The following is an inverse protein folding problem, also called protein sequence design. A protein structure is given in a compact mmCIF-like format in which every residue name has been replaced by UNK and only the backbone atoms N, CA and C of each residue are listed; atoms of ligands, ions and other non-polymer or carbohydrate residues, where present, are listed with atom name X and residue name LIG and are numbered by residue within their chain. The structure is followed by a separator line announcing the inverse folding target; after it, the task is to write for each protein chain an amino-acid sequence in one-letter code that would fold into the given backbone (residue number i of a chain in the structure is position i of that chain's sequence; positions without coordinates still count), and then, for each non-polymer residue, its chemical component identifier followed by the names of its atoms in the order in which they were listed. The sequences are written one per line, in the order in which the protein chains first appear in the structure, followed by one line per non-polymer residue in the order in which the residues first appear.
data_IF_216253481430
#
_entry.id   IF_216253481430
#
_cell.length_a   1.000
_cell.length_b   1.000
_cell.length_c   1.000
_cell.angle_alpha   90.00
_cell.angle_beta   90.00
_cell.angle_gamma   90.00
#
_symmetry.space_group_name_H-M   'P 1'
#
loop_
_entity.id
_entity.type
_entity.pdbx_description
1 polymer ?
#
# COMPACT_ATOMS: atom_id res chain seq x y z
N UNK A 1 -29.93 8.93 33.16
CA UNK A 1 -28.98 7.48 33.97
C UNK A 1 -27.80 7.79 32.81
N UNK A 2 -26.93 7.27 33.20
CA UNK A 2 -25.57 7.55 32.31
C UNK A 2 -25.71 6.04 31.65
N UNK A 3 -25.37 5.79 30.40
CA UNK A 3 -25.19 4.62 29.39
C UNK A 3 -24.10 3.97 29.68
N UNK A 4 -23.67 2.67 29.49
CA UNK A 4 -22.87 2.32 30.00
C UNK A 4 -22.12 2.65 28.75
N UNK A 5 -20.30 2.89 29.15
CA UNK A 5 -19.56 3.15 27.99
C UNK A 5 -19.60 1.65 26.75
N UNK A 6 -19.29 2.29 25.41
CA UNK A 6 -19.43 1.42 24.78
C UNK A 6 -17.70 0.96 24.46
N UNK A 7 -17.58 -0.01 24.08
CA UNK A 7 -15.77 -0.93 24.22
C UNK A 7 -14.91 -1.68 23.03
N UNK A 8 -14.10 -1.35 22.70
CA UNK A 8 -13.19 -1.97 21.86
C UNK A 8 -12.19 -2.71 22.76
N UNK A 9 -12.11 -4.27 22.89
CA UNK A 9 -11.17 -4.81 23.52
C UNK A 9 -9.97 -5.70 22.58
N UNK A 10 -8.24 -5.21 22.59
CA UNK A 10 -7.84 -5.67 22.04
C UNK A 10 -6.49 -5.95 23.11
N UNK A 11 -5.41 -6.88 21.79
CA UNK A 11 -4.08 -7.16 22.66
C UNK A 11 -3.39 -5.83 22.31
N UNK A 12 -2.48 -5.70 23.66
CA UNK A 12 -1.08 -5.30 23.34
C UNK A 12 -0.09 -5.31 22.51
N UNK A 13 -0.50 -4.97 21.25
CA UNK A 13 0.25 -5.24 20.41
C UNK A 13 1.46 -4.59 19.55
N UNK A 14 2.68 -5.12 19.24
CA UNK A 14 3.72 -4.02 19.48
C UNK A 14 3.47 -3.27 18.18
N UNK A 15 4.06 -1.98 18.70
CA UNK A 15 3.87 -0.66 17.89
C UNK A 15 2.31 -0.27 16.69
N UNK A 16 1.31 -0.90 17.57
CA UNK A 16 -0.18 -0.65 17.69
C UNK A 16 -0.64 -1.88 16.55
N UNK A 17 -0.06 -2.69 16.39
CA UNK A 17 -0.38 -4.11 15.52
C UNK A 17 -1.30 -3.69 14.62
N UNK A 18 -2.19 -4.66 14.05
CA UNK A 18 -2.29 -4.28 12.65
C UNK A 18 -3.21 -3.44 12.19
N UNK A 19 -3.33 -2.79 11.16
CA UNK A 19 -4.08 -1.83 10.49
C UNK A 19 -5.41 -1.72 11.22
N UNK A 20 -6.13 -3.16 11.29
CA UNK A 20 -7.23 -3.31 11.74
C UNK A 20 -7.68 -3.13 13.08
N UNK A 21 -6.78 -2.81 13.55
CA UNK A 21 -7.01 -2.42 15.20
C UNK A 21 -7.65 -0.84 15.46
N UNK A 22 -6.23 -0.58 14.70
CA UNK A 22 -6.92 1.05 14.37
C UNK A 22 -7.96 1.10 13.74
N UNK A 23 -8.20 0.57 12.75
CA UNK A 23 -9.95 1.11 11.74
C UNK A 23 -10.82 0.43 12.48
N UNK A 24 -11.26 -0.36 13.48
CA UNK A 24 -11.89 -0.68 14.68
C UNK A 24 -11.79 0.40 15.51
N UNK A 25 -10.94 0.85 16.11
CA UNK A 25 -10.69 1.84 17.24
C UNK A 25 -11.83 3.35 16.50
N UNK A 26 -11.38 3.47 15.32
CA UNK A 26 -11.72 4.42 14.63
C UNK A 26 -13.62 4.28 14.75
N UNK A 27 -13.70 3.06 14.12
CA UNK A 27 -15.26 3.16 13.92
C UNK A 27 -16.43 2.81 16.08
N UNK A 28 -15.30 2.23 16.79
CA UNK A 28 -15.94 2.27 17.94
C UNK A 28 -16.35 3.84 18.53
N UNK A 29 -15.31 4.72 17.89
CA UNK A 29 -15.24 6.44 18.23
C UNK A 29 -16.93 7.00 17.85
N UNK A 30 -16.79 6.56 16.21
CA UNK A 30 -18.25 6.55 15.53
C UNK A 30 -19.84 6.39 16.16
N UNK A 31 -19.41 4.81 16.26
CA UNK A 31 -20.58 4.26 17.28
C UNK A 31 -21.05 5.19 18.51
N UNK A 32 -20.25 5.44 19.49
CA UNK A 32 -20.15 5.44 20.64
C UNK A 32 -20.25 6.88 20.57
N UNK A 33 -20.09 8.31 19.50
CA UNK A 33 -20.40 8.84 19.21
C UNK A 33 -21.74 9.17 18.86
N UNK A 34 -22.45 8.53 17.98
CA UNK A 34 -23.86 8.05 17.22
C UNK A 34 -24.71 7.75 18.28
N UNK A 35 -24.44 7.34 19.24
CA UNK A 35 -25.32 6.60 20.39
C UNK A 35 -25.00 7.98 21.94
N UNK A 36 -24.39 8.45 21.65
CA UNK A 36 -24.03 9.78 23.27
C UNK A 36 -23.25 8.59 24.26
N UNK A 37 -22.68 7.59 23.90
CA UNK A 37 -21.86 7.35 24.73
C UNK A 37 -20.26 7.65 24.87
N UNK A 38 -19.55 7.25 25.75
CA UNK A 38 -18.23 6.92 25.89
C UNK A 38 -17.80 5.87 24.95
N UNK A 39 -16.34 6.39 24.36
CA UNK A 39 -15.53 5.21 23.96
C UNK A 39 -14.26 4.67 24.89
N UNK A 40 -14.36 3.12 24.75
CA UNK A 40 -12.99 2.88 25.65
C UNK A 40 -12.60 1.83 25.14
N UNK A 41 -11.31 1.82 24.44
CA UNK A 41 -9.99 0.97 24.03
C UNK A 41 -9.77 0.50 25.06
N UNK A 42 -9.86 -1.08 25.27
CA UNK A 42 -9.27 -1.54 26.25
C UNK A 42 -8.57 -2.32 25.73
N UNK A 43 -7.12 -2.52 26.85
CA UNK A 43 -6.41 -3.26 26.31
C UNK A 43 -6.10 -4.49 26.85
N UNK A 44 -6.02 -6.24 26.71
CA UNK A 44 -6.10 -7.11 27.73
C UNK A 44 -5.11 -7.82 27.19
N UNK A 45 -3.95 -8.14 27.83
CA UNK A 45 -3.15 -9.55 27.71
C UNK A 45 -3.82 -10.75 27.25
N UNK A 46 -5.01 -11.11 27.69
CA UNK A 46 -5.97 -12.28 27.50
C UNK A 46 -6.20 -12.89 26.13
N UNK A 47 -5.94 -11.60 25.51
CA UNK A 47 -6.41 -11.11 23.66
C UNK A 47 -4.83 -11.63 23.03
N UNK A 48 -4.15 -11.72 23.46
CA UNK A 48 -2.57 -11.91 22.70
C UNK A 48 -2.24 -13.34 21.83
N UNK A 49 -2.44 -13.23 20.97
CA UNK A 49 -2.32 -13.84 19.34
C UNK A 49 -0.94 -13.93 18.72
N UNK A 50 -1.17 -14.82 18.04
CA UNK A 50 0.11 -15.50 17.34
C UNK A 50 0.54 -14.43 16.34
N UNK A 51 1.43 -12.84 16.42
CA UNK A 51 1.62 -12.13 15.53
C UNK A 51 1.50 -10.95 16.35
N UNK A 52 1.21 -10.81 17.36
CA UNK A 52 0.99 -9.44 17.78
C UNK A 52 2.06 -9.00 18.71
N UNK A 53 3.28 -9.93 18.79
CA UNK A 53 4.14 -9.26 18.79
C UNK A 53 5.34 -9.05 17.53
N UNK A 54 4.69 -9.33 16.70
CA UNK A 54 5.51 -9.05 15.10
C UNK A 54 5.29 -7.44 15.05
N UNK A 55 6.39 -6.91 13.91
CA UNK A 55 5.85 -5.66 13.59
C UNK A 55 5.48 -6.31 12.08
N UNK A 56 4.53 -5.39 11.69
CA UNK A 56 3.89 -5.91 10.43
C UNK A 56 3.97 -4.58 9.47
N UNK A 57 4.75 -5.04 8.16
CA UNK A 57 5.51 -4.04 7.74
C UNK A 57 5.07 -4.79 5.81
N UNK A 58 5.67 -3.49 4.93
CA UNK A 58 5.52 -4.06 3.36
C UNK A 58 7.08 -3.65 3.41
N UNK A 59 7.39 -4.30 2.60
CA UNK A 59 8.90 -4.66 1.66
C UNK A 59 8.97 -3.58 0.60
N UNK A 60 10.29 -3.30 0.27
CA UNK A 60 10.51 -2.34 -0.61
C UNK A 60 9.83 -2.27 -2.53
N UNK A 61 9.61 -3.91 -2.19
CA UNK A 61 9.19 -4.54 -3.49
C UNK A 61 7.46 -4.60 -3.31
N UNK A 62 6.98 -3.84 -2.22
CA UNK A 62 5.51 -4.32 -2.11
C UNK A 62 5.37 -4.84 -1.60
N UNK A 63 5.75 -5.81 -0.66
CA UNK A 63 5.03 -7.20 -0.22
C UNK A 63 4.71 -7.41 1.21
N UNK A 64 3.69 -7.62 1.63
CA UNK A 64 3.65 -7.72 3.36
C UNK A 64 5.27 -8.71 3.67
N UNK A 65 5.61 -7.87 4.73
CA UNK A 65 6.38 -8.62 5.84
C UNK A 65 6.02 -8.77 7.08
N UNK A 66 6.49 -9.54 7.80
CA UNK A 66 6.50 -9.79 9.80
C UNK A 66 8.00 -9.59 9.96
N UNK A 67 8.48 -8.77 11.20
CA UNK A 67 9.57 -8.87 11.62
C UNK A 67 9.17 -9.12 13.22
N UNK A 68 9.90 -10.31 13.71
CA UNK A 68 9.61 -10.45 14.99
C UNK A 68 10.14 -10.17 16.24
N UNK A 69 9.31 -9.25 16.94
CA UNK A 69 9.76 -8.61 17.75
C UNK A 69 10.04 -9.64 19.11
N UNK A 70 10.58 -9.21 20.28
CA UNK A 70 11.26 -10.16 21.43
C UNK A 70 10.33 -10.69 22.34
N UNK A 71 10.69 -11.65 21.88
CA UNK A 71 9.71 -13.27 22.58
C UNK A 71 9.29 -12.57 24.16
N UNK A 72 9.63 -11.81 25.25
CA UNK A 72 9.24 -11.90 25.95
C UNK A 72 8.03 -10.98 26.12
N UNK A 73 8.13 -9.84 25.06
CA UNK A 73 7.82 -8.56 24.53
C UNK A 73 8.53 -7.49 25.00
N UNK A 74 9.45 -7.44 25.79
CA UNK A 74 10.66 -6.24 25.93
C UNK A 74 11.98 -6.25 25.38
N UNK A 75 11.87 -5.40 25.31
CA UNK A 75 13.23 -4.93 24.27
C UNK A 75 14.40 -4.78 25.02
N UNK A 76 15.38 -5.23 24.42
CA UNK A 76 16.76 -4.71 25.25
C UNK A 76 17.23 -3.46 24.09
N UNK A 77 18.13 -2.63 24.34
CA UNK A 77 18.82 -1.52 23.81
C UNK A 77 19.33 -2.20 22.38
N UNK A 78 19.78 -3.30 22.29
CA UNK A 78 20.36 -3.86 21.31
C UNK A 78 19.18 -4.46 20.57
N UNK A 79 18.41 -5.53 20.97
CA UNK A 79 17.10 -5.87 20.12
C UNK A 79 16.19 -4.82 19.57
N UNK A 80 16.18 -3.79 20.46
CA UNK A 80 15.06 -2.62 19.83
C UNK A 80 16.38 -2.25 18.29
N UNK A 81 17.40 -1.39 18.91
CA UNK A 81 17.95 -0.89 17.84
C UNK A 81 18.23 -2.16 16.61
N UNK A 82 18.05 -3.70 16.89
CA UNK A 82 18.40 -4.45 15.63
C UNK A 82 17.05 -4.37 14.98
N UNK A 83 15.58 -4.41 15.65
CA UNK A 83 14.52 -4.37 14.95
C UNK A 83 14.52 -3.66 13.83
N UNK A 84 14.74 -1.78 14.28
CA UNK A 84 14.91 -0.80 14.11
C UNK A 84 15.56 -0.79 12.80
N UNK A 85 17.28 -1.23 12.54
CA UNK A 85 17.70 -1.63 11.70
C UNK A 85 16.73 -2.53 10.62
N UNK A 86 16.53 -3.09 11.06
CA UNK A 86 15.69 -4.45 9.96
C UNK A 86 14.79 -3.70 9.29
N UNK A 87 13.78 -3.30 10.25
CA UNK A 87 12.68 -2.55 9.26
C UNK A 87 13.05 -1.35 8.46
N UNK A 88 14.05 -0.63 8.59
CA UNK A 88 14.64 0.18 7.96
C UNK A 88 15.16 -0.27 6.77
N UNK A 89 15.96 -1.27 6.73
CA UNK A 89 16.19 -2.39 5.09
C UNK A 89 15.30 -2.64 4.52
N UNK A 90 14.18 -2.91 5.49
CA UNK A 90 12.81 -3.90 4.35
C UNK A 90 12.05 -2.64 4.19
N UNK A 91 11.61 -1.60 4.46
CA UNK A 91 10.32 -1.19 3.96
C UNK A 91 11.07 0.40 2.73
N UNK A 92 9.73 0.59 2.08
CA UNK A 92 10.53 1.43 1.23
C UNK A 92 11.59 2.90 1.76
N UNK A 93 12.27 3.17 1.02
CA UNK A 93 13.10 4.28 1.75
C UNK A 93 12.04 5.93 1.79
N UNK A 94 11.28 6.26 2.50
CA UNK A 94 10.80 7.17 2.69
C UNK A 94 10.76 7.94 3.76
N UNK A 95 11.02 8.90 3.71
CA UNK A 95 11.48 10.50 4.60
C UNK A 95 10.32 10.12 5.86
N UNK A 96 9.16 9.39 5.93
CA UNK A 96 8.02 9.45 7.13
C UNK A 96 8.57 7.67 7.92
N UNK A 97 8.99 6.97 7.21
CA UNK A 97 9.22 5.38 7.75
C UNK A 97 10.22 5.84 9.05
N UNK A 98 11.31 6.23 9.09
CA UNK A 98 12.38 6.59 10.17
C UNK A 98 12.00 7.07 11.80
N UNK A 99 10.75 8.53 11.10
CA UNK A 99 10.47 9.01 12.12
C UNK A 99 9.31 8.13 12.68
N UNK A 100 8.49 7.72 12.10
CA UNK A 100 7.30 6.59 12.27
C UNK A 100 7.71 5.32 13.24
N UNK A 101 8.67 4.47 12.58
CA UNK A 101 9.39 3.55 13.52
C UNK A 101 10.11 3.87 14.42
N UNK A 102 10.71 4.71 14.85
CA UNK A 102 11.26 5.69 16.14
C UNK A 102 10.03 5.73 16.93
N UNK A 103 8.87 6.59 16.51
CA UNK A 103 7.37 6.80 17.46
C UNK A 103 6.88 5.50 18.04
N UNK A 104 6.47 4.60 17.03
CA UNK A 104 5.79 3.81 17.15
C UNK A 104 6.11 2.63 18.32
N UNK A 105 7.63 2.26 18.26
CA UNK A 105 8.41 1.23 18.44
C UNK A 105 8.80 1.69 20.18
N UNK A 106 8.11 0.60 20.82
CA UNK A 106 8.33 0.75 22.51
C UNK A 106 9.97 0.71 23.09
N UNK A 107 10.26 2.05 24.11
CA UNK A 107 11.26 2.14 24.97
C UNK A 107 11.69 0.67 25.02
N UNK A 108 12.96 0.84 25.57
CA UNK A 108 13.98 -0.54 25.92
C UNK A 108 13.79 -0.59 27.64
N UNK A 109 13.55 -1.83 27.43
CA UNK A 109 13.15 -2.05 28.77
C UNK A 109 11.06 -2.39 29.00
N UNK A 110 10.61 -1.35 28.42
CA UNK A 110 9.04 -1.07 28.72
C UNK A 110 8.01 -2.59 28.85
N UNK A 111 7.69 -3.06 29.58
CA UNK A 111 6.51 -3.93 29.33
C UNK A 111 5.32 -3.69 27.79
N UNK A 112 4.98 -4.80 27.56
CA UNK A 112 4.24 -4.80 26.28
C UNK A 112 3.17 -3.79 26.04
N UNK A 113 2.11 -4.38 27.70
CA UNK A 113 1.09 -3.36 28.11
C UNK A 113 1.12 -2.06 27.93
N UNK A 114 2.58 -1.69 29.14
CA UNK A 114 2.90 -0.16 29.40
C UNK A 114 2.73 0.13 28.22
N UNK A 115 3.68 -0.27 26.66
CA UNK A 115 3.87 0.73 26.02
C UNK A 115 2.92 0.87 25.25
N UNK A 116 1.68 -0.31 25.07
CA UNK A 116 0.77 0.06 24.30
C UNK A 116 0.17 0.72 24.39
N UNK A 117 -0.58 0.93 26.27
CA UNK A 117 -0.79 2.06 26.77
C UNK A 117 -0.74 3.44 26.48
N UNK A 118 0.34 3.44 26.64
CA UNK A 118 1.06 4.69 26.16
C UNK A 118 0.83 5.45 24.79
N UNK A 119 1.26 4.52 23.74
CA UNK A 119 0.84 4.44 22.45
C UNK A 119 -0.93 4.85 22.00
N UNK A 120 -1.66 3.90 22.37
CA UNK A 120 -2.70 4.33 22.68
C UNK A 120 -3.52 5.84 23.05
N UNK A 121 -2.92 5.97 24.06
CA UNK A 121 -3.38 7.26 24.80
C UNK A 121 -2.46 8.31 23.72
N UNK A 122 -1.32 8.29 23.37
CA UNK A 122 -1.27 9.72 22.43
C UNK A 122 -2.05 9.18 20.93
N UNK A 123 -2.03 8.11 20.20
CA UNK A 123 -2.66 8.64 19.20
C UNK A 123 -4.39 8.70 18.88
N UNK A 124 -5.02 8.74 20.36
CA UNK A 124 -6.11 9.20 20.60
C UNK A 124 -6.59 10.58 21.73
N UNK A 125 -5.36 10.51 22.27
CA UNK A 125 -5.11 12.18 22.99
C UNK A 125 -6.10 13.75 22.55
N UNK A 126 -6.18 13.59 21.42
CA UNK A 126 -7.18 14.76 21.12
C UNK A 126 -8.49 14.35 20.81
N UNK A 127 -8.82 13.59 20.97
CA UNK A 127 -10.42 13.15 20.79
C UNK A 127 -10.96 12.71 21.86
N UNK A 128 -12.32 13.58 22.25
CA UNK A 128 -13.22 13.63 23.03
C UNK A 128 -14.15 12.59 23.66
N UNK A 129 -14.07 12.16 24.55
CA UNK A 129 -15.03 11.07 25.05
C UNK A 129 -14.24 9.46 24.98
N UNK A 130 -13.17 10.02 24.95
CA UNK A 130 -11.89 8.39 24.65
C UNK A 130 -11.57 7.93 25.54
N UNK A 131 -11.57 6.62 26.07
CA UNK A 131 -10.62 6.48 27.02
C UNK A 131 -9.96 4.86 26.68
N UNK A 132 -8.58 5.08 26.84
CA UNK A 132 -8.19 4.09 26.99
C UNK A 132 -7.24 3.54 28.11
N UNK A 133 -7.62 2.40 28.64
CA UNK A 133 -7.90 1.38 29.80
C UNK A 133 -7.14 -0.33 29.50
N UNK A 134 -6.66 -0.64 30.56
CA UNK A 134 -6.12 -1.91 30.46
C UNK A 134 -7.18 -2.66 31.05
N UNK A 135 -7.03 -3.78 30.85
CA UNK A 135 -8.46 -4.92 31.16
C UNK A 135 -8.57 -4.93 32.73
N UNK A 136 -7.33 -4.81 33.30
CA UNK A 136 -7.31 -5.17 34.91
C UNK A 136 -8.07 -3.86 35.63
N UNK A 137 -7.79 -2.61 35.24
CA UNK A 137 -7.91 -1.69 35.60
C UNK A 137 -9.16 -1.17 35.08
N UNK A 138 -10.59 -2.36 35.33
CA UNK A 138 -12.02 -1.76 34.62
C UNK A 138 -12.50 -2.09 36.05
N UNK A 139 -13.30 -0.89 36.29
CA UNK A 139 -14.11 -0.56 37.64
C UNK A 139 -15.56 -0.97 37.22
N UNK A 140 -15.90 -0.95 36.14
CA UNK A 140 -17.58 -1.02 35.31
C UNK A 140 -17.67 -2.02 34.54
N UNK A 141 -19.08 -2.34 34.63
CA UNK A 141 -19.14 -2.88 33.22
C UNK A 141 -19.43 -1.99 31.69
N UNK A 142 -18.56 -2.66 30.80
CA UNK A 142 -18.31 -2.38 29.35
C UNK A 142 -19.24 -3.37 27.98
N UNK A 143 -19.93 -2.79 27.37
CA UNK A 143 -20.38 -3.45 26.43
C UNK A 143 -19.26 -3.48 25.27
N UNK A 144 -18.66 -4.46 24.59
CA UNK A 144 -17.58 -4.57 23.96
C UNK A 144 -18.10 -5.05 22.83
N UNK A 145 -17.71 -3.73 21.32
CA UNK A 145 -17.77 -4.66 20.15
C UNK A 145 -16.99 -5.69 20.20
N UNK A 146 -17.16 -6.91 18.76
CA UNK A 146 -16.13 -7.51 18.53
C UNK A 146 -15.19 -6.63 17.60
N UNK A 147 -14.01 -7.05 17.85
CA UNK A 147 -13.21 -6.48 16.83
C UNK A 147 -13.05 -6.87 15.19
N UNK A 148 -14.04 -8.02 15.39
CA UNK A 148 -13.86 -8.60 13.42
C UNK A 148 -15.71 -7.78 12.82
N UNK A 149 -16.10 -6.84 13.70
CA UNK A 149 -17.02 -6.09 13.56
C UNK A 149 -16.74 -4.92 12.66
N UNK A 150 -17.76 -4.57 11.72
CA UNK A 150 -18.03 -3.37 10.89
C UNK A 150 -17.04 -3.12 9.65
N UNK A 151 -17.10 -2.20 9.08
CA UNK A 151 -16.69 -2.16 7.70
C UNK A 151 -14.84 -1.72 7.37
N UNK A 152 -14.68 -2.34 6.41
CA UNK A 152 -13.39 -2.52 5.69
C UNK A 152 -13.04 -1.18 5.51
N UNK A 153 -12.13 -0.71 5.98
CA UNK A 153 -11.09 0.10 5.51
C UNK A 153 -9.97 0.53 4.91
N UNK A 154 -9.97 1.31 4.24
CA UNK A 154 -8.55 0.94 3.02
C UNK A 154 -7.80 2.32 3.02
N UNK A 155 -6.92 2.63 3.11
CA UNK A 155 -6.16 3.86 3.19
C UNK A 155 -5.07 4.31 1.90
N UNK A 156 -5.43 5.28 1.29
CA UNK A 156 -4.91 5.42 -0.23
C UNK A 156 -3.59 6.20 0.21
N UNK A 157 -2.52 6.28 -0.20
CA UNK A 157 -1.44 7.84 -0.05
C UNK A 157 -1.11 8.19 -1.06
N UNK A 158 -0.36 9.24 -1.24
CA UNK A 158 -0.06 10.06 -2.18
C UNK A 158 0.64 9.50 -2.85
N UNK A 159 1.61 8.20 -2.46
CA UNK A 159 2.49 7.60 -3.49
C UNK A 159 1.48 6.59 -4.84
N UNK A 160 0.57 5.80 -4.06
CA UNK A 160 -0.47 5.01 -4.98
C UNK A 160 -1.43 5.69 -5.48
N UNK A 161 -1.58 7.14 -5.41
CA UNK A 161 -2.53 7.73 -6.04
C UNK A 161 -2.06 8.38 -7.42
N UNK A 162 -0.69 8.86 -6.98
CA UNK A 162 0.56 9.11 -8.07
C UNK A 162 0.59 8.19 -8.86
N UNK A 163 0.86 6.52 -8.49
CA UNK A 163 1.21 5.44 -9.14
C UNK A 163 -0.44 5.37 -10.27
N UNK A 164 -1.39 5.12 -9.53
CA UNK A 164 -2.75 4.95 -9.86
C UNK A 164 -2.55 5.97 -11.32
N UNK A 165 -2.61 7.54 -11.27
CA UNK A 165 -2.72 8.62 -12.28
C UNK A 165 -1.45 8.19 -13.38
N UNK A 166 -0.25 7.81 -12.77
CA UNK A 166 1.02 7.12 -14.17
C UNK A 166 0.41 5.81 -14.78
N UNK A 167 -0.07 5.17 -14.34
CA UNK A 167 -0.75 3.47 -14.80
C UNK A 167 -2.14 3.44 -15.53
N UNK A 168 -2.84 4.88 -15.33
CA UNK A 168 -3.96 5.52 -16.06
C UNK A 168 -4.67 4.38 -15.35
N UNK A 169 -4.93 3.96 -13.80
CA UNK A 169 -6.28 2.62 -13.29
C UNK A 169 -6.88 3.72 -12.28
N UNK A 170 -8.21 3.82 -12.42
CA UNK A 170 -8.86 4.18 -11.58
C UNK A 170 -9.04 2.88 -10.04
N UNK A 171 -9.66 3.46 -8.72
CA UNK A 171 -9.19 2.94 -7.68
C UNK A 171 -9.87 1.55 -7.45
N UNK A 172 -10.97 1.31 -7.84
CA UNK A 172 -11.97 0.56 -8.05
C UNK A 172 -11.36 -0.59 -8.69
N UNK A 173 -10.82 -1.01 -9.89
CA UNK A 173 -9.74 -2.21 -10.57
C UNK A 173 -8.58 -2.37 -9.65
N UNK A 174 -7.99 -1.47 -8.88
CA UNK A 174 -6.78 -1.50 -8.14
C UNK A 174 -7.19 -2.75 -6.81
N UNK A 175 -8.93 -2.14 -6.32
CA UNK A 175 -9.54 -2.45 -5.00
C UNK A 175 -9.57 -3.83 -5.31
N UNK A 176 -9.83 -3.96 -6.84
CA UNK A 176 -10.49 -5.88 -7.10
C UNK A 176 -9.28 -6.95 -7.51
N UNK A 177 -8.04 -6.09 -7.11
CA UNK A 177 -7.02 -7.20 -6.82
C UNK A 177 -5.80 -6.75 -7.88
N UNK A 178 -4.42 -7.87 -7.85
CA UNK A 178 -3.86 -7.61 -8.46
C UNK A 178 -4.13 -8.13 -10.03
N UNK A 179 -4.93 -9.75 -10.37
CA UNK A 179 -5.54 -9.89 -11.43
C UNK A 179 -6.00 -9.05 -12.19
N UNK A 180 -7.25 -8.66 -11.65
CA UNK A 180 -8.19 -7.40 -12.17
C UNK A 180 -7.40 -6.32 -12.98
N UNK A 181 -6.04 -5.68 -12.41
CA UNK A 181 -5.30 -4.77 -12.58
C UNK A 181 -4.36 -5.17 -13.80
N UNK A 182 -4.15 -6.41 -13.52
CA UNK A 182 -3.09 -7.25 -14.87
C UNK A 182 -4.06 -7.28 -15.92
N UNK A 183 -5.20 -7.37 -15.92
CA UNK A 183 -6.34 -7.67 -17.06
C UNK A 183 -6.79 -6.54 -17.50
N UNK A 184 -6.88 -5.25 -16.98
CA UNK A 184 -7.32 -4.12 -17.12
C UNK A 184 -6.10 -3.47 -17.95
N UNK A 185 -4.84 -3.65 -17.91
CA UNK A 185 -3.62 -3.31 -18.39
C UNK A 185 -3.45 -3.90 -19.64
N UNK A 186 -3.48 -4.86 -19.82
CA UNK A 186 -3.21 -6.14 -20.59
C UNK A 186 -4.32 -5.83 -21.86
N UNK A 187 -5.58 -5.20 -21.91
CA UNK A 187 -6.80 -5.00 -22.82
C UNK A 187 -6.10 -3.39 -23.09
N UNK A 188 -5.29 -2.58 -22.67
CA UNK A 188 -4.61 -1.06 -22.80
C UNK A 188 -3.54 -1.36 -23.49
N UNK A 189 -2.79 -2.21 -23.62
CA UNK A 189 -1.51 -2.21 -24.46
C UNK A 189 -1.35 -3.05 -25.67
N UNK A 190 -1.54 -2.98 -27.02
CA UNK A 190 -0.35 -2.89 -27.91
C UNK A 190 0.10 -1.30 -28.09
N UNK A 191 1.27 -1.18 -28.02
CA UNK A 191 1.64 0.45 -27.82
C UNK A 191 2.30 0.65 -29.84
N UNK A 192 1.73 1.52 -29.91
CA UNK A 192 1.59 2.17 -31.48
C UNK A 192 3.43 2.04 -31.50
N UNK A 193 4.31 2.26 -30.99
CA UNK A 193 5.63 2.47 -31.27
C UNK A 193 5.96 0.54 -31.88
N UNK A 194 5.66 -0.75 -31.37
CA UNK A 194 6.02 -1.56 -32.22
C UNK A 194 5.60 -2.03 -33.03
N UNK A 195 4.22 -1.16 -33.15
CA UNK A 195 3.35 -1.23 -34.66
C UNK A 195 3.96 -1.01 -35.93
N UNK A 196 4.38 0.57 -35.70
CA UNK A 196 5.06 1.49 -36.38
C UNK A 196 6.30 1.05 -36.64
N UNK A 197 7.27 0.56 -36.14
CA UNK A 197 8.58 0.27 -36.15
C UNK A 197 8.37 -1.14 -37.05
N UNK A 198 7.46 -2.10 -36.51
CA UNK A 198 7.10 -3.20 -38.44
C UNK A 198 6.62 -2.44 -39.15
N UNK A 199 5.57 -1.70 -39.68
CA UNK A 199 5.58 -0.69 -41.07
C UNK A 199 6.49 -0.35 -41.21
N UNK A 200 7.32 0.70 -40.68
CA UNK A 200 8.28 1.11 -41.01
C UNK A 200 9.74 0.07 -41.98
N UNK A 201 9.82 -0.93 -40.90
CA UNK A 201 10.65 -2.51 -41.62
C UNK A 201 10.45 -2.61 -42.93
N UNK A 202 8.67 -2.91 -43.13
CA UNK A 202 8.62 -3.24 -44.49
C UNK A 202 8.55 -2.30 -45.41
N UNK A 203 8.22 -0.85 -44.92
CA UNK A 203 8.12 -0.02 -45.42
C UNK A 203 9.59 0.50 -46.67
N UNK A 204 10.53 -0.41 -45.48
CA UNK A 204 12.32 0.00 -45.92
C UNK A 204 11.98 -1.02 -47.05
N UNK A 205 12.13 -2.08 -46.62
CA UNK A 205 11.92 -3.20 -47.66
C UNK A 205 11.65 -3.24 -48.84
N UNK A 206 10.52 -2.64 -49.00
CA UNK A 206 9.94 -2.59 -50.16
C UNK A 206 10.59 -1.00 -51.02
N UNK A 207 10.80 0.07 -50.59
CA UNK A 207 11.89 0.73 -50.77
C UNK A 207 13.24 0.56 -51.23
N UNK A 208 13.99 -0.15 -50.46
CA UNK A 208 15.05 -0.84 -50.65
C UNK A 208 14.88 -2.12 -52.25
N UNK A 209 14.00 -2.74 -52.29
CA UNK A 209 13.42 -3.58 -53.55
C UNK A 209 13.12 -2.47 -54.81
N UNK A 210 12.65 -1.23 -54.70
CA UNK A 210 11.87 -0.73 -55.84
C UNK A 210 13.44 0.26 -56.32
N UNK A 211 14.46 0.35 -55.30
CA UNK A 211 15.93 1.21 -55.82
C UNK A 211 16.59 -0.11 -56.70
N UNK A 212 16.44 -1.09 -56.35
CA UNK A 212 17.74 -2.24 -56.70
C UNK A 212 16.91 -2.15 -58.45
N UNK A 213 15.62 -2.51 -58.54
CA UNK A 213 15.11 -2.10 -60.32
C UNK A 213 15.56 -1.42 -60.70
N UNK A 214 15.50 -0.17 -59.91
CA UNK A 214 16.15 1.29 -60.81
C UNK A 214 17.27 1.00 -61.11
N UNK A 215 18.30 0.45 -60.22
CA UNK A 215 19.48 0.73 -60.36
C UNK A 215 19.81 -0.06 -61.24
N UNK A 216 19.07 -1.66 -61.34
CA UNK A 216 19.42 -2.92 -62.95
C UNK A 216 19.27 -1.87 -63.89
N UNK A 217 18.29 -1.20 -64.23
CA UNK A 217 17.70 -0.76 -65.42
C UNK A 217 18.63 0.05 -65.94
N UNK A 218 18.97 1.09 -64.86
CA UNK A 218 19.51 2.66 -65.46
C UNK A 218 21.00 2.56 -65.04
N UNK A 219 21.52 2.02 -63.91
CA UNK A 219 23.54 2.15 -63.74
C UNK A 219 23.28 0.38 -62.87
N UNK A 220 23.90 0.15 -63.59
CA UNK A 220 24.26 -1.63 -62.95
C UNK A 220 25.50 -1.20 -62.45
N UNK A 221 26.28 -0.65 -62.39
CA UNK A 221 27.66 -0.63 -61.86
C UNK A 221 27.46 0.01 -60.75
N UNK A 222 26.37 0.52 -60.12
CA UNK A 222 26.12 0.81 -58.84
C UNK A 222 25.74 -0.65 -57.78
N UNK A 223 25.32 -1.32 -58.29
CA UNK A 223 24.76 -2.94 -57.36
C UNK A 223 25.64 -3.29 -56.63
N UNK A 224 27.02 -3.09 -56.57
CA UNK A 224 28.18 -3.16 -55.33
C UNK A 224 27.56 -2.29 -54.01
N UNK A 225 27.54 -0.67 -54.70
CA UNK A 225 27.12 -0.11 -53.62
C UNK A 225 26.02 0.15 -52.91
N UNK A 226 24.88 -0.23 -53.51
CA UNK A 226 22.99 -0.64 -53.99
C UNK A 226 23.76 -1.83 -52.19
N UNK A 227 24.45 -3.01 -52.50
CA UNK A 227 24.35 -3.90 -51.68
C UNK A 227 24.98 -3.74 -50.50
N UNK A 228 26.02 -2.34 -50.61
CA UNK A 228 26.52 -2.33 -49.17
C UNK A 228 25.67 -1.42 -47.95
N UNK A 229 24.85 -0.32 -49.25
CA UNK A 229 23.77 0.35 -48.55
C UNK A 229 22.39 -0.57 -47.54
N UNK A 230 21.95 -1.54 -48.44
CA UNK A 230 21.31 -2.52 -47.90
C UNK A 230 21.54 -2.93 -46.56
N UNK A 231 22.88 -3.54 -46.76
CA UNK A 231 23.12 -4.54 -45.42
C UNK A 231 22.72 -3.45 -44.55
N UNK A 232 23.40 -2.20 -44.41
CA UNK A 232 23.67 -0.81 -43.50
C UNK A 232 22.49 -0.28 -42.70
N UNK A 233 21.18 -0.50 -43.81
CA UNK A 233 20.19 -0.19 -43.70
C UNK A 233 19.00 -1.17 -42.90
N UNK A 234 19.28 -2.10 -43.14
CA UNK A 234 18.81 -3.80 -42.35
C UNK A 234 19.43 -3.78 -41.35
N UNK A 235 20.55 -3.57 -41.03
CA UNK A 235 21.36 -3.51 -39.38
C UNK A 235 20.74 -2.72 -38.69
N UNK A 236 20.52 -1.17 -39.34
CA UNK A 236 19.98 -0.23 -38.43
C UNK A 236 18.59 -0.78 -38.08
N UNK A 237 17.97 -0.73 -39.18
CA UNK A 237 16.36 -1.24 -38.60
C UNK A 237 16.04 -2.17 -37.82
N UNK A 238 16.94 -3.26 -37.84
CA UNK A 238 17.04 -4.69 -36.78
C UNK A 238 17.84 -4.05 -35.41
N UNK A 239 19.19 -3.29 -35.34
CA UNK A 239 19.27 -2.65 -33.89
C UNK A 239 18.41 -1.88 -33.33
N UNK A 240 17.48 -0.87 -34.19
CA UNK A 240 16.24 -0.25 -33.88
C UNK A 240 14.88 -0.90 -33.37
N UNK A 241 14.76 -2.14 -33.61
CA UNK A 241 13.38 -3.24 -33.73
C UNK A 241 14.13 -3.80 -32.38
N UNK A 242 15.34 -4.19 -32.39
CA UNK A 242 16.44 -4.63 -31.02
C UNK A 242 16.12 -3.73 -29.94
N UNK A 243 16.33 -2.64 -29.87
CA UNK A 243 15.93 -1.39 -28.48
C UNK A 243 14.10 -1.17 -28.49
N UNK A 244 13.84 -0.80 -29.36
CA UNK A 244 12.20 -0.98 -28.93
C UNK A 244 11.50 -2.34 -28.10
N UNK A 245 12.01 -3.36 -28.64
CA UNK A 245 11.77 -4.43 -27.66
C UNK A 245 12.65 -5.08 -26.55
N UNK A 246 13.67 -4.18 -26.72
CA UNK A 246 14.15 -4.00 -25.69
C UNK A 246 13.44 -3.16 -24.68
N UNK A 247 13.04 -1.60 -25.09
CA UNK A 247 12.24 -1.01 -24.10
C UNK A 247 10.87 -1.55 -23.63
N UNK A 248 10.20 -1.91 -24.45
CA UNK A 248 9.16 -2.29 -23.84
C UNK A 248 9.40 -3.48 -22.79
N UNK A 249 10.04 -4.10 -23.26
CA UNK A 249 10.33 -5.51 -22.13
C UNK A 249 10.53 -4.81 -20.50
N UNK A 250 11.48 -3.93 -20.66
CA UNK A 250 11.69 -2.75 -19.52
C UNK A 250 10.77 -2.50 -18.81
N UNK A 251 9.71 -1.39 -20.05
CA UNK A 251 8.59 -0.81 -19.56
C UNK A 251 8.20 -2.10 -18.67
N UNK A 252 7.58 -3.29 -19.82
CA UNK A 252 6.91 -3.88 -19.09
C UNK A 252 7.08 -4.72 -17.59
N UNK A 253 8.31 -4.77 -17.35
CA UNK A 253 8.68 -5.12 -16.01
C UNK A 253 8.79 -4.26 -14.44
N UNK A 254 9.13 -2.77 -15.51
CA UNK A 254 9.23 -1.89 -14.64
C UNK A 254 7.62 -1.41 -14.07
N UNK A 255 6.86 -1.39 -15.19
CA UNK A 255 5.02 -1.47 -14.89
C UNK A 255 4.64 -2.32 -14.00
N UNK A 256 5.40 -3.85 -14.63
CA UNK A 256 4.92 -5.09 -13.71
C UNK A 256 4.77 -4.53 -12.04
N UNK A 257 6.01 -4.45 -11.94
CA UNK A 257 6.85 -4.07 -10.15
C UNK A 257 5.46 -3.06 -9.85
N UNK A 258 6.03 -1.97 -10.68
CA UNK A 258 4.82 -0.71 -9.84
C UNK A 258 3.25 -1.12 -9.54
N UNK A 259 3.15 -2.18 -11.04
CA UNK A 259 1.54 -2.76 -10.46
C UNK A 259 1.31 -3.49 -9.05
N UNK A 260 1.87 -4.50 -9.09
CA UNK A 260 2.26 -5.07 -8.17
C UNK A 260 2.53 -4.83 -6.63
N UNK A 261 3.13 -3.87 -6.66
CA UNK A 261 3.72 -3.11 -5.58
C UNK A 261 1.81 -2.23 -5.32
N UNK A 262 1.58 -1.53 -5.95
CA UNK A 262 -0.06 -0.95 -5.89
C UNK A 262 -0.97 -1.59 -5.41
N UNK A 263 -1.08 -2.88 -5.91
CA UNK A 263 -1.92 -4.26 -5.40
C UNK A 263 -1.54 -4.51 -4.05
N UNK A 264 -0.29 -5.04 -3.59
CA UNK A 264 -0.33 -5.38 -2.88
C UNK A 264 -0.14 -4.24 -1.36
N UNK A 265 0.11 -2.85 -1.59
CA UNK A 265 -0.11 -1.94 -0.93
C UNK A 265 -1.51 -1.60 -0.54
N UNK A 266 -2.47 -2.29 -1.59
CA UNK A 266 -3.59 -1.70 -0.93
C UNK A 266 -5.11 -3.13 -0.78
N UNK A 267 -4.35 -3.90 -1.70
CA UNK A 267 -5.11 -5.55 -1.47
C UNK A 267 -3.86 -6.78 -1.58
N UNK A 268 -3.23 -6.89 -0.43
CA UNK A 268 -2.09 -7.48 -0.02
C UNK A 268 -2.83 -8.68 -0.45
N UNK A 269 -2.27 -9.92 -1.05
CA UNK A 269 -2.48 -10.95 -1.18
C UNK A 269 -4.30 -11.34 -1.70
N UNK A 270 -4.25 -9.96 -2.51
CA UNK A 270 -5.99 -9.98 -2.92
C UNK A 270 -6.97 -10.01 -1.73
N UNK A 271 -6.47 -9.50 -0.66
CA UNK A 271 -7.50 -9.34 0.76
C UNK A 271 -7.35 -8.26 1.30
N UNK A 272 -7.92 -8.07 2.53
CA UNK A 272 -7.96 -6.58 3.25
C UNK A 272 -6.92 -6.28 3.81
N UNK A 273 -6.51 -5.09 3.34
CA UNK A 273 -5.78 -3.96 3.71
C UNK A 273 -5.10 -4.20 5.01
N UNK A 274 -5.76 -3.80 5.83
CA UNK A 274 -6.21 -3.80 7.37
C UNK A 274 -5.66 -4.89 8.22
N UNK A 275 -5.45 -6.24 7.41
CA UNK A 275 -5.00 -7.43 7.80
C UNK A 275 -3.72 -8.19 7.76
N UNK A 276 -3.00 -7.64 6.92
CA UNK A 276 -1.81 -7.85 6.40
C UNK A 276 -1.00 -6.58 6.42
N UNK A 277 -1.43 -5.22 6.81
CA UNK A 277 -0.25 -4.06 7.33
C UNK A 277 -0.70 -3.69 8.23
N UNK A 278 0.41 -2.80 9.34
CA UNK A 278 0.94 -2.10 10.62
C UNK A 278 0.19 -1.00 10.60
N UNK A 279 0.20 -0.45 11.66
CA UNK A 279 -0.29 0.76 11.82
C UNK A 279 1.26 1.90 11.02
N UNK A 280 2.42 0.55 11.74
CA UNK A 280 3.74 1.72 11.15
C UNK A 280 3.97 2.02 9.83
N UNK A 281 3.32 0.88 8.58
CA UNK A 281 2.85 0.89 7.13
C UNK A 281 1.91 2.45 7.12
N UNK A 282 0.56 2.51 7.92
CA UNK A 282 -0.02 3.57 7.31
C UNK A 282 0.38 4.91 7.83
N UNK A 283 1.15 4.72 9.01
CA UNK A 283 1.87 6.35 9.13
C UNK A 283 2.97 6.26 7.55
N UNK A 284 4.10 5.76 7.61
CA UNK A 284 5.14 5.58 6.93
C UNK A 284 4.86 5.57 5.71
N UNK A 285 3.81 5.25 4.92
CA UNK A 285 3.34 4.72 3.76
C UNK A 285 2.33 5.60 3.13
N UNK A 286 1.53 5.82 3.83
CA UNK A 286 0.41 6.14 3.87
C UNK A 286 -0.25 7.63 3.69
N UNK A 287 0.84 8.07 4.47
CA UNK A 287 0.50 9.45 5.38
C UNK A 287 -0.35 9.14 6.57
N UNK A 288 -0.70 8.31 7.43
CA UNK A 288 -1.41 8.45 8.04
C UNK A 288 -1.21 9.40 9.40
N UNK A 289 -1.85 10.10 9.14
CA UNK A 289 -1.54 11.13 10.77
C UNK A 289 -2.43 10.38 11.87
N UNK A 290 -2.79 9.36 12.61
CA UNK A 290 -3.44 8.98 13.83
C UNK A 290 -4.49 10.13 14.20
N UNK A 291 -3.79 10.88 15.38
CA UNK A 291 -4.35 12.31 15.64
C UNK A 291 -5.47 13.09 15.06
N UNK A 292 -4.98 13.30 13.75
CA UNK A 292 -6.05 13.80 12.69
C UNK A 292 -7.02 13.51 12.23
N UNK A 293 -6.42 11.98 11.80
CA UNK A 293 -7.90 11.15 11.53
C UNK A 293 -8.76 10.79 12.43
N UNK A 294 -8.00 10.62 13.52
CA UNK A 294 -9.37 10.63 15.28
C UNK A 294 -9.79 11.50 15.47
N UNK A 295 -10.08 12.53 14.84
CA UNK A 295 -10.46 13.68 14.89
C UNK A 295 -11.12 14.09 13.84
N UNK A 296 -10.72 13.58 12.91
CA UNK A 296 -11.80 13.55 11.17
C UNK A 296 -12.34 12.76 11.26
N UNK A 297 -12.33 11.38 12.52
CA UNK A 297 -13.15 10.54 11.87
C UNK A 297 -14.87 10.82 11.95
N UNK A 298 -15.10 12.08 13.27
CA UNK A 298 -16.58 12.25 13.14
C UNK A 298 -17.17 12.68 12.00
N UNK A 299 -16.64 13.36 10.92
CA UNK A 299 -17.02 13.89 10.16
C UNK A 299 -17.38 13.17 8.55
N UNK A 300 -16.28 11.53 9.23
CA UNK A 300 -16.08 10.80 7.93
C UNK A 300 -17.66 9.67 8.11
N UNK A 301 -18.32 10.02 9.15
CA UNK A 301 -19.23 8.14 9.57
C UNK A 301 -20.48 8.88 9.70
N UNK A 302 -21.05 10.31 9.29
CA UNK A 302 -22.13 11.10 9.32
C UNK A 302 -22.69 10.82 8.41
N UNK A 303 -22.14 10.76 6.97
CA UNK A 303 -23.31 10.58 5.70
C UNK A 303 -23.94 9.10 5.97
N UNK A 304 -25.01 9.05 5.54
CA UNK A 304 -25.96 7.51 5.58
C UNK A 304 -25.11 6.93 4.23
N UNK A 305 -23.82 6.05 4.13
CA UNK A 305 -23.31 5.70 3.58
C UNK A 305 -24.18 4.26 3.56
N UNK A 306 -24.77 3.58 2.65
CA UNK A 306 -25.30 3.12 2.06
C UNK A 306 -24.81 1.26 2.38
N UNK A 307 -24.56 0.92 3.25
CA UNK A 307 -24.18 -0.94 2.76
C UNK A 307 -22.98 -1.12 1.95
N UNK A 308 -22.04 0.29 2.07
CA UNK A 308 -20.40 -0.30 1.46
C UNK A 308 -20.10 -1.59 1.69
N UNK A 309 -19.19 -2.72 0.77
CA UNK A 309 -18.60 -3.32 1.17
C UNK A 309 -17.11 -2.46 2.43
N UNK A 310 -16.39 -1.73 1.87
CA UNK A 310 -15.01 -1.19 2.26
C UNK A 310 -15.21 0.90 2.51
N UNK A 311 -14.83 1.15 3.28
CA UNK A 311 -14.16 2.90 2.90
C UNK A 311 -13.00 3.07 2.66
N UNK A 312 -12.98 4.46 1.51
CA UNK A 312 -11.80 4.94 1.36
C UNK A 312 -11.23 6.00 1.45
N UNK A 313 -10.15 5.85 2.29
CA UNK A 313 -9.65 6.98 2.66
C UNK A 313 -8.38 7.57 1.59
N UNK A 314 -9.01 8.78 1.06
CA UNK A 314 -7.20 9.03 -0.35
C UNK A 314 -7.04 10.45 1.04
N UNK A 315 -5.50 9.96 1.62
CA UNK A 315 -4.77 11.16 2.34
C UNK A 315 -5.23 12.15 2.33
N UNK A 316 -6.13 12.52 3.76
CA UNK A 316 -7.33 13.30 4.33
C UNK A 316 -8.75 13.52 3.81
N UNK A 317 -9.10 12.69 2.70
CA UNK A 317 -10.62 12.84 2.22
C UNK A 317 -11.45 11.36 2.12
N UNK A 318 -12.79 11.57 1.99
CA UNK A 318 -13.12 10.29 1.73
C UNK A 318 -13.60 10.12 0.57
N UNK A 319 -13.35 8.67 -0.42
CA UNK A 319 -14.22 8.21 -1.69
C UNK A 319 -15.02 7.48 -1.54
N UNK A 320 -16.21 7.20 -1.65
CA UNK A 320 -17.06 6.83 -2.50
C UNK A 320 -16.23 5.54 -3.21
N UNK A 321 -16.12 4.11 -3.14
CA UNK A 321 -16.00 3.04 -4.19
C UNK A 321 -17.66 3.38 -5.21
#
# INVERSE_FOLDING_TARGET
MSQAPLGLRLAPALAGGRLRDFNRALWLLHQATAQGREAWVILDEACEGEGDRDLWLLDAQGNPCRLPGPETGRFSEHGRAALLAAARDRMPGTGEAEPALDRLLPRPGDSPLEAALELWQQLLAGVPGVRVIAAAALEQEVECLDPTDGPEIVWIGPRHQQAMRELGVPVEVVLAGEAALKDELAQRQSGEVPRRAKQLESELDAGLAGLREAITEESPGLLGSWNRYRRAARKAMAEFRRASDRFERNRKGIRGNRLHALAQGLRPHDQAQEDFLGLVCAMALFRLEPEQAAVEHREVFHDPIPQRPALVFLGAGISAP
#
